data_IF_158135099430
#
_entry.id   IF_158135099430
#
_cell.length_a   1.000
_cell.length_b   1.000
_cell.length_c   1.000
_cell.angle_alpha   90.00
_cell.angle_beta   90.00
_cell.angle_gamma   90.00
#
_symmetry.space_group_name_H-M   'P 1'
#
loop_
_entity.id
_entity.type
_entity.pdbx_description
1 polymer ?
#
# COMPACT_ATOMS: atom_id res chain seq x y z
N UNK A 1 -10.19 0.96 6.58
CA UNK A 1 -10.31 0.45 5.34
C UNK A 1 -9.19 -0.76 5.74
N UNK A 2 -9.32 -1.97 5.92
CA UNK A 2 -8.50 -3.18 6.52
C UNK A 2 -7.40 -3.34 5.29
N UNK A 3 -7.87 -3.98 3.82
CA UNK A 3 -7.44 -4.20 2.78
C UNK A 3 -6.28 -3.00 2.34
N UNK A 4 -6.67 -1.62 2.07
CA UNK A 4 -5.67 -1.15 1.84
C UNK A 4 -5.00 -0.66 3.04
N UNK A 5 -4.98 -0.41 4.42
CA UNK A 5 -4.02 -0.84 5.05
C UNK A 5 -3.08 -1.97 4.92
N UNK A 6 -3.39 -3.15 4.74
CA UNK A 6 -2.64 -4.20 4.43
C UNK A 6 -1.73 -4.11 3.50
N UNK A 7 -1.87 -3.33 2.77
CA UNK A 7 -0.98 -2.92 1.50
C UNK A 7 -0.17 -1.81 2.26
N UNK A 8 -0.40 -0.95 2.20
CA UNK A 8 0.53 0.10 2.79
C UNK A 8 1.16 -0.33 3.47
N UNK A 9 1.10 -1.58 5.08
CA UNK A 9 1.53 -1.96 5.93
C UNK A 9 3.38 -3.01 5.67
N UNK A 10 2.58 -3.96 4.51
CA UNK A 10 2.89 -5.05 3.86
C UNK A 10 4.05 -4.85 2.48
N UNK A 11 4.09 -3.41 1.80
CA UNK A 11 5.14 -2.73 1.09
C UNK A 11 5.36 -2.14 1.76
N UNK A 12 4.98 -1.64 2.65
CA UNK A 12 5.71 -0.78 3.64
C UNK A 12 5.84 0.43 2.75
N UNK A 13 4.84 1.52 2.68
CA UNK A 13 4.34 1.79 1.21
C UNK A 13 3.67 3.84 1.86
N UNK A 14 3.38 4.22 3.16
CA UNK A 14 2.97 5.28 3.58
C UNK A 14 2.68 4.61 5.48
N UNK A 15 2.04 5.41 6.02
CA UNK A 15 1.32 5.08 7.01
C UNK A 15 -0.63 5.17 7.22
N UNK A 16 -0.49 4.78 8.35
CA UNK A 16 -2.26 4.40 8.26
C UNK A 16 -2.65 5.28 9.52
N UNK A 17 -3.87 5.79 9.27
CA UNK A 17 -4.62 6.79 10.18
C UNK A 17 -5.93 5.86 10.68
N UNK A 18 -5.93 5.03 12.56
CA UNK A 18 -6.92 4.79 13.22
C UNK A 18 -8.01 6.38 13.03
N UNK A 19 -7.57 6.99 13.55
CA UNK A 19 -8.33 8.20 14.17
C UNK A 19 -8.88 8.79 12.42
N UNK A 20 -10.23 9.30 12.84
CA UNK A 20 -10.77 10.52 11.67
C UNK A 20 -10.85 11.80 12.36
N UNK A 21 -10.15 12.02 13.50
CA UNK A 21 -10.46 13.09 14.16
C UNK A 21 -9.39 14.14 12.98
N UNK A 22 -9.39 15.34 12.82
CA UNK A 22 -8.62 16.27 11.84
C UNK A 22 -7.37 16.43 12.67
N UNK A 23 -7.23 16.67 14.43
CA UNK A 23 -5.90 16.92 14.89
C UNK A 23 -5.14 15.83 14.97
N UNK A 24 -5.40 14.80 14.74
CA UNK A 24 -4.76 13.43 14.94
C UNK A 24 -4.51 13.25 13.56
N UNK A 25 -5.13 13.31 12.14
CA UNK A 25 -4.23 13.06 11.02
C UNK A 25 -3.39 14.20 10.90
N UNK A 26 -3.49 15.90 11.36
CA UNK A 26 -2.89 16.52 10.86
C UNK A 26 -1.19 16.17 11.72
N UNK A 27 -1.45 15.85 12.59
CA UNK A 27 -0.01 14.79 13.58
C UNK A 27 0.25 13.90 12.93
N UNK A 28 0.04 12.98 12.79
CA UNK A 28 0.24 11.71 11.40
C UNK A 28 0.98 12.83 10.56
N UNK A 29 0.38 13.47 9.40
CA UNK A 29 0.79 14.24 8.17
C UNK A 29 2.22 15.12 8.40
N UNK A 30 2.38 15.96 9.62
CA UNK A 30 3.50 16.57 10.66
C UNK A 30 4.82 15.14 10.81
N UNK A 31 4.01 14.30 11.68
CA UNK A 31 5.49 12.89 11.25
C UNK A 31 6.04 12.65 10.16
N UNK A 32 4.82 12.18 9.38
CA UNK A 32 5.25 11.92 7.85
C UNK A 32 6.46 12.91 7.49
N UNK A 33 5.99 14.04 7.05
CA UNK A 33 6.62 15.13 7.13
C UNK A 33 8.35 15.29 7.20
N UNK A 34 8.29 15.19 8.32
CA UNK A 34 9.48 15.71 9.56
C UNK A 34 10.94 14.36 9.20
N UNK A 35 10.36 13.68 8.51
CA UNK A 35 10.96 12.03 8.36
C UNK A 35 11.13 11.97 6.75
N UNK A 36 12.04 12.41 6.59
CA UNK A 36 12.16 12.51 4.39
C UNK A 36 13.21 11.16 4.29
N UNK A 37 13.57 10.20 5.10
CA UNK A 37 14.41 9.43 5.12
C UNK A 37 12.94 7.88 5.06
N UNK A 38 11.95 8.38 5.65
CA UNK A 38 10.56 7.41 5.38
C UNK A 38 10.61 7.46 3.89
N UNK A 39 9.29 8.93 3.38
CA UNK A 39 9.53 8.83 2.50
C UNK A 39 10.55 8.05 1.32
N UNK A 40 11.82 8.46 1.30
CA UNK A 40 12.64 8.13 0.02
C UNK A 40 12.48 6.74 0.39
N UNK A 41 11.74 5.52 1.43
CA UNK A 41 12.11 4.20 1.47
C UNK A 41 10.76 3.68 1.11
N UNK A 42 9.52 4.87 1.15
CA UNK A 42 8.07 4.28 0.39
C UNK A 42 8.21 4.55 -0.86
N UNK A 43 8.68 5.57 -1.58
CA UNK A 43 9.38 5.96 -2.44
C UNK A 43 9.97 4.36 -3.47
N UNK A 44 10.84 3.94 -2.81
CA UNK A 44 11.47 2.67 -3.64
C UNK A 44 10.57 1.69 -3.33
N UNK A 45 10.08 1.67 -2.29
CA UNK A 45 9.54 0.38 -2.19
C UNK A 45 7.54 0.31 -3.09
N UNK A 46 7.19 1.41 -3.89
CA UNK A 46 6.16 1.81 -4.56
C UNK A 46 6.47 0.88 -5.77
N UNK A 47 7.65 0.99 -6.47
CA UNK A 47 7.93 0.39 -7.60
C UNK A 47 7.42 -0.95 -7.05
N UNK A 48 7.98 -1.47 -6.53
CA UNK A 48 8.02 -3.09 -6.32
C UNK A 48 6.31 -3.82 -5.83
N UNK A 49 5.77 -2.77 -5.05
CA UNK A 49 4.33 -2.62 -5.24
C UNK A 49 3.77 -2.64 -6.29
N UNK A 50 4.43 -1.39 -7.01
CA UNK A 50 3.48 -1.48 -8.32
C UNK A 50 3.73 -2.33 -9.24
N UNK A 51 5.25 -3.43 -9.19
CA UNK A 51 4.95 -4.27 -10.00
C UNK A 51 4.21 -5.88 -9.53
N UNK A 52 4.20 -5.57 -8.11
CA UNK A 52 3.31 -7.30 -7.50
C UNK A 52 2.08 -7.34 -7.30
N UNK A 53 1.69 -5.87 -7.76
CA UNK A 53 0.35 -5.51 -7.81
C UNK A 53 -0.51 -4.80 -9.01
N UNK A 54 -0.30 -5.79 -9.95
CA UNK A 54 -0.30 -5.74 -11.35
C UNK A 54 -1.62 -6.45 -11.86
N UNK A 55 -2.55 -5.79 -12.92
CA UNK A 55 -3.32 -6.48 -13.84
C UNK A 55 -2.82 -7.39 -14.18
N UNK A 56 -1.28 -7.53 -14.81
CA UNK A 56 -1.18 -8.77 -15.84
C UNK A 56 -0.55 -9.60 -14.90
N UNK A 57 -0.59 -9.05 -13.48
CA UNK A 57 0.18 -10.74 -12.75
C UNK A 57 -1.29 -11.33 -11.90
N UNK A 58 -1.96 -10.15 -11.81
CA UNK A 58 -3.30 -10.84 -11.20
C UNK A 58 -4.10 -11.94 -12.56
N UNK A 59 -3.99 -11.31 -13.49
CA UNK A 59 -4.74 -12.22 -14.67
C UNK A 59 -4.60 -13.32 -15.17
N UNK A 60 -3.00 -13.62 -14.18
CA UNK A 60 -2.49 -15.05 -14.82
C UNK A 60 -3.37 -16.04 -13.25
N UNK A 61 -3.27 -15.34 -12.30
CA UNK A 61 -3.83 -16.17 -11.19
C UNK A 61 -5.19 -16.24 -11.89
N UNK A 62 -6.15 -15.18 -12.61
CA UNK A 62 -7.53 -15.52 -12.41
C UNK A 62 -7.78 -16.52 -13.71
N UNK A 63 -7.04 -16.50 -14.19
CA UNK A 63 -6.90 -17.46 -15.65
C UNK A 63 -6.69 -19.12 -14.91
N UNK A 64 -5.49 -18.98 -14.14
CA UNK A 64 -5.21 -20.68 -13.25
C UNK A 64 -6.63 -21.18 -12.41
N UNK A 65 -7.57 -19.75 -11.86
CA UNK A 65 -9.09 -20.28 -11.01
C UNK A 65 -9.72 -20.95 -12.04
N UNK A 66 -9.57 -19.85 -13.19
CA UNK A 66 -10.73 -20.24 -14.58
C UNK A 66 -10.87 -21.61 -14.86
N UNK A 67 -9.70 -22.18 -15.26
CA UNK A 67 -8.86 -22.96 -16.06
C UNK A 67 -9.84 -24.45 -15.47
N UNK A 68 -10.04 -24.13 -14.24
CA UNK A 68 -10.58 -25.47 -13.40
C UNK A 68 -12.00 -25.86 -14.02
N UNK A 69 -12.90 -24.81 -13.79
CA UNK A 69 -14.11 -24.99 -14.70
C UNK A 69 -14.50 -24.69 -16.02
N UNK A 70 -14.16 -25.21 -16.68
CA UNK A 70 -13.71 -24.98 -18.71
C UNK A 70 -13.54 -26.45 -18.71
#
# INVERSE_FOLDING_TARGET
>A
MPEIAAIVEGYDIGMITDSHDPEQIAKKFREMLDHPERTIRWKNNLDKAAEALCWEKEELILKEVYQKYV
#
